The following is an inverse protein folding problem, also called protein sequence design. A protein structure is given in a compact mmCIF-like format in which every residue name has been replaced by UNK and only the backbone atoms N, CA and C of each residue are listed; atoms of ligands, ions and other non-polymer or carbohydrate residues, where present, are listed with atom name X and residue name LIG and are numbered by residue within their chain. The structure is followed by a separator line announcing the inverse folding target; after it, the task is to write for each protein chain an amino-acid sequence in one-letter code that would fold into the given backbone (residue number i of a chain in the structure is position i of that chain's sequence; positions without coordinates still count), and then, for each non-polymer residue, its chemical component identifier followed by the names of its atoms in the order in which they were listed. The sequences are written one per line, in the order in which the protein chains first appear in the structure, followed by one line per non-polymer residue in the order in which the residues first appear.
data_IF_173280955959
#
_entry.id   IF_173280955959
#
_cell.length_a   1.000
_cell.length_b   1.000
_cell.length_c   1.000
_cell.angle_alpha   90.00
_cell.angle_beta   90.00
_cell.angle_gamma   90.00
#
_symmetry.space_group_name_H-M   'P 1'
#
loop_
_entity.id
_entity.type
_entity.pdbx_description
1 polymer ?
#
# COMPACT_ATOMS: atom_id res chain seq x y z
N UNK A 1 56.61 58.75 -9.17
CA UNK A 1 55.97 59.72 -8.93
C UNK A 1 55.28 59.60 -8.01
N UNK A 2 56.03 60.10 -6.93
CA UNK A 2 54.65 60.33 -5.30
C UNK A 2 53.91 61.28 -4.98
N UNK A 3 53.05 61.57 -3.87
CA UNK A 3 52.63 62.61 -3.23
C UNK A 3 51.73 61.58 -2.20
N UNK A 4 51.51 61.36 -0.91
CA UNK A 4 51.51 62.09 -0.10
C UNK A 4 50.33 63.33 0.36
N UNK A 5 49.39 62.51 1.01
CA UNK A 5 49.30 63.48 2.58
C UNK A 5 48.03 63.30 3.35
N UNK A 6 48.25 62.36 4.97
CA UNK A 6 47.01 61.55 5.90
C UNK A 6 46.09 62.49 5.97
N UNK A 7 45.30 62.13 6.98
CA UNK A 7 44.51 62.73 7.70
C UNK A 7 44.03 61.70 8.79
N UNK A 8 44.13 61.26 9.94
CA UNK A 8 44.03 61.41 11.40
C UNK A 8 42.73 60.92 11.87
N UNK A 9 42.90 60.20 12.93
CA UNK A 9 42.33 59.78 13.85
C UNK A 9 40.99 59.19 14.35
N UNK A 10 40.58 58.39 15.27
CA UNK A 10 39.60 58.10 15.97
C UNK A 10 39.23 56.59 16.64
N UNK A 11 40.13 56.29 17.53
CA UNK A 11 40.22 55.31 18.16
C UNK A 11 39.21 55.68 19.33
N UNK A 12 38.34 54.84 19.94
CA UNK A 12 37.57 54.53 20.93
C UNK A 12 37.77 53.32 21.96
N UNK A 13 38.54 53.16 22.76
CA UNK A 13 39.33 51.98 23.46
C UNK A 13 37.11 51.68 24.46
N UNK A 14 36.69 50.81 24.62
CA UNK A 14 36.41 49.37 25.80
C UNK A 14 36.88 47.93 25.54
N UNK A 15 37.81 47.63 26.08
CA UNK A 15 37.98 47.19 28.04
C UNK A 15 37.34 46.01 28.02
N UNK A 16 38.20 44.91 27.43
CA UNK A 16 38.74 44.10 28.44
C UNK A 16 37.45 43.45 29.38
N UNK A 17 37.70 41.82 29.84
CA UNK A 17 38.00 41.03 30.63
C UNK A 17 37.16 39.72 30.98
N UNK A 18 37.66 39.14 31.10
CA UNK A 18 37.53 37.31 31.77
C UNK A 18 36.73 36.83 31.88
N UNK A 19 36.65 35.42 31.83
CA UNK A 19 37.14 34.45 32.38
C UNK A 19 36.64 32.84 32.21
N UNK A 20 37.42 32.24 32.61
CA UNK A 20 37.23 30.35 32.63
C UNK A 20 36.41 30.29 33.56
N UNK A 21 35.50 28.67 32.95
CA UNK A 21 34.44 28.51 33.90
C UNK A 21 34.02 26.92 32.59
N UNK A 22 34.24 25.70 33.59
CA UNK A 22 33.40 24.90 33.11
C UNK A 22 32.72 24.04 32.14
N UNK A 23 33.52 23.25 32.39
CA UNK A 23 32.97 21.80 31.58
C UNK A 23 31.42 21.33 32.02
N UNK A 24 30.20 21.53 31.64
CA UNK A 24 29.19 21.26 32.36
C UNK A 24 28.76 20.19 31.15
N UNK A 25 29.36 18.60 31.54
CA UNK A 25 28.62 17.73 31.18
C UNK A 25 27.09 17.66 31.41
N UNK A 26 26.14 18.20 30.42
CA UNK A 26 24.70 18.64 31.01
C UNK A 26 24.70 16.94 30.09
N UNK A 27 24.54 15.96 31.13
CA UNK A 27 23.65 14.42 31.04
C UNK A 27 22.65 15.06 30.85
N UNK A 28 22.03 15.52 29.58
CA UNK A 28 20.62 15.68 29.03
C UNK A 28 20.14 13.94 29.34
N UNK A 29 19.86 13.75 30.22
CA UNK A 29 18.43 12.85 30.59
C UNK A 29 17.55 13.06 29.58
N UNK A 30 17.85 12.66 28.74
CA UNK A 30 17.07 11.84 27.23
C UNK A 30 15.66 10.44 28.73
N UNK A 31 14.95 11.52 29.64
CA UNK A 31 13.82 10.76 29.74
C UNK A 31 13.52 10.05 28.28
N UNK A 32 13.49 8.82 28.43
CA UNK A 32 12.66 7.72 27.50
C UNK A 32 11.49 7.87 27.74
N UNK A 33 10.34 9.12 27.43
CA UNK A 33 9.18 8.93 27.78
C UNK A 33 8.77 7.99 26.63
N UNK A 34 8.37 6.84 27.37
CA UNK A 34 7.95 6.02 26.88
C UNK A 34 6.55 6.08 26.65
N UNK A 35 6.54 6.42 25.19
CA UNK A 35 5.35 7.01 24.48
C UNK A 35 3.97 6.77 25.32
N UNK A 36 3.15 7.44 26.04
CA UNK A 36 2.28 6.94 27.32
C UNK A 36 1.23 6.21 25.93
N UNK A 37 1.21 4.77 26.23
CA UNK A 37 0.16 4.15 25.63
C UNK A 37 -1.40 4.83 25.52
N UNK A 38 -1.69 5.05 24.28
CA UNK A 38 -3.24 5.65 24.01
C UNK A 38 -4.15 4.97 24.65
N UNK A 39 -5.02 5.45 24.98
CA UNK A 39 -6.50 4.58 25.91
C UNK A 39 -7.37 4.87 24.86
N UNK A 40 -8.40 3.66 24.64
CA UNK A 40 -9.57 3.82 23.55
C UNK A 40 -10.19 5.65 23.58
N UNK A 41 -10.73 5.67 25.25
CA UNK A 41 -11.02 7.35 24.94
C UNK A 41 -10.03 8.50 24.42
N UNK A 42 -9.01 8.21 24.60
CA UNK A 42 -8.16 9.91 23.73
C UNK A 42 -8.40 9.01 22.60
N UNK A 43 -8.38 8.24 21.50
CA UNK A 43 -8.47 7.67 20.32
C UNK A 43 -9.34 8.18 19.96
N UNK A 44 -10.69 7.61 20.63
CA UNK A 44 -12.14 8.76 19.98
C UNK A 44 -12.09 9.88 20.26
N UNK A 45 -11.86 10.22 21.37
CA UNK A 45 -12.47 11.77 21.74
C UNK A 45 -10.76 12.64 21.07
N UNK A 46 -9.99 12.48 20.19
CA UNK A 46 -9.47 12.73 18.96
C UNK A 46 -10.05 13.13 17.61
N UNK A 47 -11.50 12.63 17.33
CA UNK A 47 -12.03 12.91 16.51
C UNK A 47 -13.25 13.34 16.82
N UNK A 48 -13.14 14.27 17.82
CA UNK A 48 -14.40 14.96 18.55
C UNK A 48 -15.71 14.17 19.48
N UNK A 49 -15.30 12.50 19.47
CA UNK A 49 -16.63 11.95 19.82
C UNK A 49 -16.54 11.44 20.71
N UNK A 50 -17.50 10.84 21.28
CA UNK A 50 -17.69 10.56 22.90
C UNK A 50 -17.73 8.47 22.56
N UNK A 51 -16.82 8.00 23.34
CA UNK A 51 -17.36 6.39 22.65
C UNK A 51 -18.58 6.09 23.46
N UNK A 52 -19.44 5.20 22.76
CA UNK A 52 -20.62 4.18 23.18
C UNK A 52 -20.50 3.88 24.46
N UNK A 53 -21.38 3.53 25.25
CA UNK A 53 -21.96 3.18 26.96
C UNK A 53 -21.08 2.14 26.94
N UNK A 54 -21.25 1.18 25.65
CA UNK A 54 -20.99 -0.21 25.75
C UNK A 54 -19.42 -0.18 25.68
N UNK A 55 -18.90 0.65 25.28
CA UNK A 55 -17.18 0.67 25.20
C UNK A 55 -17.02 1.62 26.61
N UNK A 56 -17.61 1.71 27.13
CA UNK A 56 -17.21 2.79 28.74
C UNK A 56 -16.89 2.01 29.97
N UNK A 57 -16.97 0.80 29.90
CA UNK A 57 -16.08 -0.17 31.31
C UNK A 57 -14.75 0.47 30.41
N UNK A 58 -14.27 -0.24 29.60
CA UNK A 58 -13.18 -0.18 28.60
C UNK A 58 -12.45 0.89 27.87
N UNK A 59 -13.24 1.46 28.33
CA UNK A 59 -12.43 3.17 27.69
C UNK A 59 -11.46 3.85 28.34
N UNK A 60 -10.86 3.66 29.49
CA UNK A 60 -9.54 3.69 30.18
C UNK A 60 -8.12 2.74 29.77
N UNK A 61 -8.84 1.71 29.09
CA UNK A 61 -7.64 0.83 28.56
C UNK A 61 -6.95 1.37 27.46
N UNK A 62 -5.62 0.74 27.68
CA UNK A 62 -4.64 1.35 26.65
C UNK A 62 -4.49 0.10 25.71
N UNK A 63 -4.60 0.77 24.10
CA UNK A 63 -4.67 0.20 22.90
C UNK A 63 -3.67 0.16 22.15
N UNK A 64 -3.68 -0.86 21.19
CA UNK A 64 -2.31 -1.31 20.23
C UNK A 64 -2.87 -1.88 18.84
N UNK A 65 -1.59 -1.48 17.83
CA UNK A 65 -1.84 -1.69 16.78
C UNK A 65 -3.11 -1.33 16.13
N UNK A 66 -3.38 -0.11 16.06
CA UNK A 66 -4.72 0.21 15.89
C UNK A 66 -4.50 1.63 14.62
N UNK A 67 -5.45 1.30 13.52
CA UNK A 67 -5.85 2.50 12.76
C UNK A 67 -7.05 3.25 12.91
N UNK A 68 -7.30 4.43 12.01
CA UNK A 68 -7.98 4.76 11.90
C UNK A 68 -8.55 5.53 11.19
N UNK A 69 -9.95 5.32 10.65
CA UNK A 69 -11.11 6.26 9.63
C UNK A 69 -11.76 7.21 10.56
N UNK A 70 -11.24 8.67 9.93
CA UNK A 70 -12.16 9.02 9.85
C UNK A 70 -12.52 10.27 9.44
N UNK A 71 -13.62 10.23 8.28
CA UNK A 71 -14.23 10.86 7.20
C UNK A 71 -15.51 11.65 8.09
N UNK A 72 -16.02 12.36 6.81
CA UNK A 72 -17.13 13.28 6.97
C UNK A 72 -18.57 11.95 7.16
N UNK A 73 -18.91 11.27 7.00
CA UNK A 73 -20.11 10.17 7.06
C UNK A 73 -19.90 9.28 8.01
N UNK A 74 -18.53 8.55 8.35
CA UNK A 74 -18.32 7.77 9.36
C UNK A 74 -16.68 7.76 9.97
N UNK A 75 -16.73 7.67 11.17
CA UNK A 75 -15.55 6.87 11.74
C UNK A 75 -15.59 5.46 12.32
N UNK A 76 -14.03 5.03 11.87
CA UNK A 76 -14.15 3.50 12.09
C UNK A 76 -12.50 3.51 12.73
N UNK A 77 -13.10 2.45 14.34
CA UNK A 77 -11.36 2.24 14.96
C UNK A 77 -11.41 0.95 14.60
N UNK A 78 -10.28 0.19 13.96
CA UNK A 78 -9.94 -1.07 14.55
C UNK A 78 -8.63 -1.25 15.54
N UNK A 79 -8.55 -2.25 16.02
CA UNK A 79 -7.81 -2.34 17.46
C UNK A 79 -7.55 -3.43 18.64
N UNK A 80 -6.71 -3.56 19.21
CA UNK A 80 -6.28 -4.25 19.83
C UNK A 80 -6.52 -4.08 21.44
N UNK A 81 -6.07 -4.66 22.41
CA UNK A 81 -5.91 -4.45 23.52
C UNK A 81 -4.74 -4.33 23.80
N UNK A 82 -3.89 -3.18 24.52
CA UNK A 82 -2.62 -3.37 25.15
C UNK A 82 -2.47 -4.31 25.80
N UNK A 83 -2.24 -5.56 26.10
CA UNK A 83 -1.91 -7.05 27.26
C UNK A 83 -0.56 -6.51 27.12
N UNK A 84 0.21 -7.20 28.57
CA UNK A 84 0.94 -7.19 29.34
C UNK A 84 1.56 -8.25 28.32
N UNK A 85 1.35 -9.16 27.62
CA UNK A 85 1.82 -10.11 27.18
C UNK A 85 2.97 -9.89 26.00
N UNK A 86 2.78 -8.55 25.46
CA UNK A 86 3.08 -7.91 24.49
C UNK A 86 3.08 -8.51 22.60
N UNK A 87 1.60 -9.42 22.95
CA UNK A 87 1.42 -10.36 21.70
C UNK A 87 -0.23 -9.86 21.66
N UNK A 88 -0.32 -9.38 20.33
CA UNK A 88 -1.91 -9.20 19.48
C UNK A 88 -2.45 -10.68 20.11
N UNK A 89 -3.41 -10.26 21.11
CA UNK A 89 -4.76 -11.33 21.37
C UNK A 89 -5.84 -11.48 20.91
N UNK A 90 -6.57 -12.47 20.33
CA UNK A 90 -7.87 -12.10 20.02
C UNK A 90 -8.96 -11.49 20.96
N UNK A 91 -9.72 -10.95 20.57
CA UNK A 91 -10.17 -10.70 19.24
C UNK A 91 -9.89 -9.28 18.99
N UNK A 92 -10.16 -9.17 17.44
CA UNK A 92 -9.61 -7.85 16.87
C UNK A 92 -10.90 -7.45 17.39
N UNK A 93 -11.25 -6.17 17.60
CA UNK A 93 -12.28 -4.93 18.04
C UNK A 93 -12.64 -4.13 17.19
N UNK A 94 -13.91 -3.68 16.67
CA UNK A 94 -14.00 -2.67 15.59
C UNK A 94 -15.34 -1.89 16.12
N UNK A 95 -14.86 -0.33 16.14
CA UNK A 95 -16.20 0.84 16.42
C UNK A 95 -15.88 1.32 15.32
N UNK A 96 -17.43 1.39 14.97
CA UNK A 96 -18.10 2.41 14.25
C UNK A 96 -19.08 3.27 14.28
N UNK A 97 -18.70 4.32 13.74
CA UNK A 97 -19.84 5.57 14.30
C UNK A 97 -20.31 6.05 12.98
N UNK A 98 -21.64 6.04 12.73
CA UNK A 98 -22.35 6.65 11.81
C UNK A 98 -22.72 7.76 11.89
N UNK A 99 -21.71 9.15 11.35
CA UNK A 99 -22.76 10.55 11.57
C UNK A 99 -23.97 10.59 11.23
N UNK A 100 -24.36 10.32 10.41
CA UNK A 100 -25.92 10.65 9.96
C UNK A 100 -27.01 10.65 10.68
N UNK A 101 -26.58 9.17 11.44
CA UNK A 101 -27.46 8.81 12.16
C UNK A 101 -27.30 8.94 13.52
N UNK A 102 -25.87 9.05 13.94
CA UNK A 102 -26.07 9.34 15.50
C UNK A 102 -25.11 8.09 15.80
N UNK A 103 -25.64 6.74 15.06
CA UNK A 103 -25.41 5.20 15.49
C UNK A 103 -23.79 4.74 15.92
N UNK A 104 -23.50 4.76 17.02
CA UNK A 104 -22.39 3.30 17.28
C UNK A 104 -22.50 2.09 16.77
N UNK A 105 -22.04 1.41 16.42
CA UNK A 105 -21.78 0.23 16.20
C UNK A 105 -20.70 -0.65 16.85
N UNK A 106 -20.44 -1.54 17.53
CA UNK A 106 -19.30 -2.82 17.60
C UNK A 106 -19.19 -3.88 17.60
N UNK A 107 -18.18 -4.28 17.21
CA UNK A 107 -17.81 -5.85 16.42
C UNK A 107 -16.43 -6.17 17.03
N UNK A 108 -16.80 -7.82 16.81
CA UNK A 108 -15.20 -8.67 17.36
C UNK A 108 -14.76 -9.54 16.38
N UNK A 109 -14.17 -9.71 16.32
CA UNK A 109 -13.18 -10.64 14.69
C UNK A 109 -13.02 -11.50 15.64
N UNK A 110 -12.85 -12.59 16.19
CA UNK A 110 -12.15 -13.80 16.72
C UNK A 110 -11.97 -14.54 15.20
N UNK A 111 -10.39 -14.96 14.74
CA UNK A 111 -10.02 -15.61 13.81
C UNK A 111 -8.93 -16.13 14.24
N UNK A 112 -8.45 -16.24 15.19
CA UNK A 112 -7.05 -17.07 15.70
C UNK A 112 -8.37 -18.43 15.72
N UNK A 113 -7.54 -19.81 15.15
CA UNK A 113 -8.21 -20.95 15.08
C UNK A 113 -9.53 -21.18 14.16
N UNK A 114 -9.49 -20.82 12.97
CA UNK A 114 -10.69 -20.54 12.02
C UNK A 114 -10.09 -21.47 10.93
N UNK A 115 -10.97 -22.75 10.81
CA UNK A 115 -10.61 -23.96 10.51
C UNK A 115 -10.27 -23.73 8.68
N UNK A 116 -10.79 -22.44 8.15
CA UNK A 116 -9.66 -21.96 7.08
C UNK A 116 -8.20 -21.14 6.92
N UNK A 117 -7.77 -21.54 7.87
CA UNK A 117 -6.00 -20.73 8.34
C UNK A 117 -6.08 -19.18 8.24
N UNK A 118 -7.20 -18.75 8.15
CA UNK A 118 -7.17 -17.04 8.20
C UNK A 118 -6.50 -16.49 9.24
N UNK A 119 -6.13 -17.40 10.54
CA UNK A 119 -6.05 -16.51 11.61
C UNK A 119 -3.89 -16.52 11.04
N UNK A 120 -3.54 -16.45 10.44
CA UNK A 120 -2.34 -15.94 9.42
C UNK A 120 -2.69 -14.25 9.12
N UNK A 121 -3.75 -14.25 8.71
CA UNK A 121 -4.05 -12.41 8.22
C UNK A 121 -4.22 -11.65 9.91
N UNK A 122 -4.61 -12.32 10.60
CA UNK A 122 -4.76 -11.72 12.06
C UNK A 122 -3.28 -11.19 12.72
N UNK A 123 -2.93 -9.54 12.29
CA UNK A 123 -1.80 -8.98 12.23
C UNK A 123 -1.74 -7.54 12.54
N UNK A 124 -1.10 -6.61 12.87
CA UNK A 124 -1.50 -5.07 13.66
C UNK A 124 -1.95 -4.41 12.03
N UNK A 125 -3.37 -3.51 12.21
CA UNK A 125 -4.33 -3.16 11.82
C UNK A 125 -3.12 -1.60 11.06
N UNK A 126 -2.89 -2.04 9.63
CA UNK A 126 -2.57 -0.49 9.06
C UNK A 126 -3.08 0.69 9.02
N UNK A 127 -4.29 -0.06 8.20
CA UNK A 127 -5.27 1.09 7.74
C UNK A 127 -6.34 0.49 7.93
N UNK A 128 -7.57 1.42 8.17
CA UNK A 128 -9.39 1.20 7.33
C UNK A 128 -9.63 2.41 6.82
N UNK A 129 -10.46 1.39 5.72
CA UNK A 129 -11.14 1.84 4.38
C UNK A 129 -12.49 2.08 4.53
N UNK A 130 -13.54 2.71 4.20
CA UNK A 130 -15.11 2.24 3.91
C UNK A 130 -15.21 2.36 2.18
N UNK A 131 -15.77 1.69 2.08
CA UNK A 131 -16.53 1.46 0.58
C UNK A 131 -18.23 1.38 1.54
N UNK A 132 -18.95 1.53 0.16
CA UNK A 132 -20.28 2.10 0.52
C UNK A 132 -20.69 0.69 1.50
N UNK A 133 -20.22 -0.40 0.98
CA UNK A 133 -20.88 -2.18 1.45
C UNK A 133 -20.09 -2.60 2.50
N UNK A 134 -19.01 -1.95 2.73
CA UNK A 134 -18.16 -2.76 3.45
C UNK A 134 -17.19 -1.83 3.79
N UNK A 135 -15.89 -2.45 5.20
CA UNK A 135 -14.85 -1.23 5.66
C UNK A 135 -13.64 -2.92 5.39
N UNK A 136 -12.63 -1.85 4.78
CA UNK A 136 -11.25 -2.84 4.74
C UNK A 136 -10.47 -2.41 5.71
N UNK A 137 -9.75 -3.40 5.94
CA UNK A 137 -8.81 -3.30 7.28
C UNK A 137 -7.61 -3.89 6.62
N UNK A 138 -6.40 -3.46 6.15
CA UNK A 138 -5.16 -3.70 5.95
C UNK A 138 -4.36 -4.27 7.46
N UNK A 139 -4.25 -5.60 7.72
CA UNK A 139 -3.35 -5.66 8.66
C UNK A 139 -2.09 -6.34 7.71
N UNK A 140 -1.00 -6.86 8.77
CA UNK A 140 0.45 -7.21 8.58
C UNK A 140 0.66 -8.36 9.18
N UNK A 141 0.66 -9.15 8.60
CA UNK A 141 1.69 -10.85 9.11
C UNK A 141 3.50 -10.53 9.03
N UNK A 142 3.67 -9.85 8.55
CA UNK A 142 5.28 -9.33 8.37
C UNK A 142 5.75 -8.11 7.71
N UNK A 143 6.42 -7.20 7.47
CA UNK A 143 7.17 -5.92 7.09
C UNK A 143 6.77 -6.05 4.97
N UNK A 144 6.51 -7.73 4.71
CA UNK A 144 6.36 -7.96 3.56
C UNK A 144 5.10 -8.54 2.69
N UNK A 145 4.64 -9.06 3.83
CA UNK A 145 3.17 -9.61 3.57
C UNK A 145 2.18 -9.11 4.65
N UNK A 146 0.77 -8.76 3.99
CA UNK A 146 -0.26 -8.43 4.70
C UNK A 146 -1.39 -9.04 4.40
N UNK A 147 -2.63 -8.79 4.88
CA UNK A 147 -4.18 -9.04 4.59
C UNK A 147 -4.81 -8.15 4.32
N UNK A 148 -5.80 -8.14 3.50
CA UNK A 148 -7.06 -7.17 3.40
C UNK A 148 -8.50 -7.79 4.50
N UNK A 149 -8.64 -7.93 5.43
CA UNK A 149 -9.92 -7.98 6.01
C UNK A 149 -10.94 -7.09 4.89
N UNK A 150 -12.20 -7.48 4.49
CA UNK A 150 -13.54 -7.17 4.21
C UNK A 150 -14.59 -7.95 5.33
N UNK A 151 -15.02 -6.43 5.71
CA UNK A 151 -16.04 -6.43 6.60
C UNK A 151 -16.95 -5.59 6.16
N UNK A 152 -18.64 -6.46 6.95
CA UNK A 152 -19.77 -5.93 6.61
C UNK A 152 -19.68 -4.33 7.47
N UNK A 153 -20.86 -3.74 6.77
CA UNK A 153 -21.33 -2.17 7.28
C UNK A 153 -21.81 -2.10 8.75
N UNK A 154 -21.88 -3.98 9.22
CA UNK A 154 -22.53 -4.35 10.54
C UNK A 154 -21.36 -4.87 11.48
N UNK A 155 -20.24 -4.84 11.00
CA UNK A 155 -18.83 -5.26 11.54
C UNK A 155 -18.74 -7.02 11.82
N UNK A 156 -19.45 -7.62 10.63
CA UNK A 156 -19.34 -8.96 10.15
C UNK A 156 -18.01 -9.38 9.32
N UNK A 157 -17.26 -10.27 9.79
CA UNK A 157 -16.37 -10.82 8.90
C UNK A 157 -16.99 -11.11 7.29
N UNK A 158 -16.36 -11.24 6.71
CA UNK A 158 -17.01 -11.51 4.95
C UNK A 158 -15.31 -12.39 4.56
N UNK A 159 -14.64 -11.42 4.63
CA UNK A 159 -12.77 -12.50 3.92
C UNK A 159 -11.99 -11.31 4.20
N UNK A 160 -10.89 -12.45 3.98
CA UNK A 160 -9.45 -12.06 4.03
C UNK A 160 -8.55 -12.62 2.61
N UNK A 161 -8.07 -11.41 2.38
CA UNK A 161 -7.85 -11.46 0.98
C UNK A 161 -6.01 -11.56 1.26
N UNK A 162 -5.23 -12.21 0.89
CA UNK A 162 -3.57 -12.10 1.09
C UNK A 162 -3.52 -10.92 0.00
N UNK A 163 -2.98 -9.93 0.80
CA UNK A 163 -2.57 -9.09 0.13
C UNK A 163 -2.87 -7.29 0.32
N UNK A 164 -2.83 -6.53 0.27
CA UNK A 164 -3.81 -4.88 0.36
C UNK A 164 -4.50 -4.20 -1.01
N UNK A 165 -5.12 -3.43 -0.40
CA UNK A 165 -6.07 -2.65 -1.42
C UNK A 165 -5.33 -1.94 -1.90
N UNK A 166 -5.79 -2.23 -3.42
CA UNK A 166 -5.41 -0.60 -4.41
C UNK A 166 -6.49 0.53 -5.22
N UNK A 167 -7.87 -0.39 -5.04
CA UNK A 167 -8.51 -0.08 -5.71
C UNK A 167 -10.37 -0.51 -5.32
N UNK A 168 -11.44 0.19 -5.78
CA UNK A 168 -12.60 -0.52 -5.74
C UNK A 168 -13.13 -0.07 -7.05
N UNK A 169 -14.33 -0.89 -7.65
CA UNK A 169 -15.70 -0.52 -8.04
C UNK A 169 -17.22 -0.32 -7.01
N UNK A 170 -17.85 0.56 -7.18
CA UNK A 170 -18.67 0.86 -5.93
C UNK A 170 -19.78 0.08 -6.30
N UNK A 171 -19.94 -1.23 -7.04
CA UNK A 171 -20.95 -2.25 -6.88
C UNK A 171 -20.21 -3.39 -6.23
N UNK A 172 -18.95 -3.56 -5.76
CA UNK A 172 -18.77 -4.92 -4.51
C UNK A 172 -17.50 -5.17 -5.29
N UNK A 173 -16.57 -4.72 -6.45
CA UNK A 173 -15.25 -5.46 -6.70
C UNK A 173 -14.40 -4.61 -6.13
N UNK A 174 -13.80 -5.46 -5.26
CA UNK A 174 -12.56 -5.19 -4.53
C UNK A 174 -11.22 -5.14 -5.81
N UNK A 175 -10.58 -4.53 -6.18
CA UNK A 175 -9.01 -4.67 -6.85
C UNK A 175 -7.80 -4.54 -5.41
N UNK A 176 -6.68 -5.51 -5.88
CA UNK A 176 -5.59 -5.43 -4.62
C UNK A 176 -4.47 -6.44 -5.46
N UNK A 177 -3.35 -5.93 -4.79
CA UNK A 177 -1.86 -6.53 -4.69
C UNK A 177 -1.90 -7.59 -3.81
N UNK A 178 -1.38 -8.81 -4.25
CA UNK A 178 -1.51 -9.93 -3.43
C UNK A 178 0.02 -9.80 -2.98
N UNK A 179 -0.24 -10.27 -1.90
CA UNK A 179 1.48 -10.22 -1.10
C UNK A 179 2.74 -10.92 -1.82
N UNK A 180 3.34 -10.98 -1.99
CA UNK A 180 4.92 -11.25 -2.69
C UNK A 180 5.54 -11.95 -1.38
N UNK A 181 6.55 -12.50 -1.92
CA UNK A 181 8.07 -13.38 -1.41
C UNK A 181 8.86 -12.45 -1.20
N UNK A 182 8.72 -11.75 -0.01
CA UNK A 182 10.00 -10.71 -0.11
C UNK A 182 11.14 -11.24 -0.27
N UNK A 183 11.86 -12.43 0.32
CA UNK A 183 13.53 -13.09 0.26
C UNK A 183 13.65 -13.83 -1.32
N UNK A 184 12.67 -13.88 -2.26
CA UNK A 184 12.71 -14.21 -3.73
C UNK A 184 13.90 -13.22 -4.17
N UNK A 185 14.26 -13.90 -4.97
CA UNK A 185 15.27 -13.05 -5.98
C UNK A 185 14.37 -11.95 -6.77
N UNK A 186 13.59 -12.65 -7.11
CA UNK A 186 12.50 -11.77 -8.35
C UNK A 186 11.28 -11.29 -7.36
N UNK A 187 10.50 -10.09 -7.60
CA UNK A 187 9.32 -9.97 -7.12
C UNK A 187 8.70 -9.47 -8.13
N UNK A 188 7.65 -10.76 -8.61
CA UNK A 188 6.66 -10.20 -9.48
C UNK A 188 5.10 -9.87 -8.49
N UNK A 189 5.23 -8.85 -9.40
CA UNK A 189 3.93 -7.59 -8.79
C UNK A 189 2.50 -8.94 -9.10
N UNK A 190 2.13 -9.06 -8.12
CA UNK A 190 0.52 -10.32 -8.65
C UNK A 190 -1.03 -9.45 -8.09
N UNK A 191 -2.15 -9.22 -9.07
CA UNK A 191 -2.99 -8.08 -8.63
C UNK A 191 -4.39 -9.24 -8.91
N UNK A 192 -5.43 -9.04 -8.20
CA UNK A 192 -6.73 -9.54 -8.29
C UNK A 192 -7.76 -8.40 -8.10
N UNK A 193 -8.98 -9.18 -8.70
CA UNK A 193 -10.07 -9.10 -7.99
C UNK A 193 -11.01 -9.67 -7.40
N UNK A 194 -11.83 -9.28 -6.38
CA UNK A 194 -12.52 -10.07 -5.26
C UNK A 194 -14.13 -9.59 -5.25
N UNK A 195 -14.43 -9.99 -5.48
CA UNK A 195 -16.60 -9.94 -5.93
C UNK A 195 -16.85 -9.76 -4.62
N UNK A 196 -17.43 -9.17 -3.82
CA UNK A 196 -17.43 -9.08 -2.28
C UNK A 196 -19.16 -9.77 -2.62
N UNK A 197 -19.96 -9.86 -3.96
CA UNK A 197 -21.19 -10.48 -3.84
C UNK A 197 -21.25 -11.58 -3.52
N UNK A 198 -20.02 -12.53 -4.65
CA UNK A 198 -20.00 -13.99 -4.58
C UNK A 198 -19.02 -14.97 -4.23
N UNK A 199 -18.19 -13.85 -3.76
CA UNK A 199 -17.39 -14.48 -2.72
C UNK A 199 -15.99 -15.01 -3.59
N UNK A 200 -15.90 -14.41 -5.31
CA UNK A 200 -15.16 -15.30 -6.05
C UNK A 200 -14.08 -13.73 -6.08
N UNK A 201 -12.95 -15.02 -6.56
CA UNK A 201 -11.17 -13.91 -6.66
C UNK A 201 -11.01 -14.60 -8.14
N UNK A 202 -10.44 -13.02 -8.93
CA UNK A 202 -10.11 -13.63 -10.15
C UNK A 202 -8.83 -12.65 -10.65
N UNK A 203 -7.85 -13.72 -10.84
CA UNK A 203 -6.42 -12.67 -10.89
C UNK A 203 -6.62 -11.86 -12.56
N UNK A 204 -5.73 -10.72 -12.51
CA UNK A 204 -6.05 -9.58 -13.03
C UNK A 204 -4.54 -9.56 -13.93
N UNK A 205 -3.31 -9.87 -13.10
CA UNK A 205 -2.00 -9.51 -13.45
C UNK A 205 -1.24 -10.71 -12.75
N UNK A 206 -0.26 -11.16 -13.74
CA UNK A 206 -0.06 -11.21 -14.95
C UNK A 206 -1.49 -11.88 -15.84
N UNK A 207 -1.66 -11.60 -16.67
CA UNK A 207 -3.01 -12.56 -17.25
C UNK A 207 -2.40 -13.28 -18.17
N UNK A 208 -2.57 -14.51 -18.27
CA UNK A 208 -2.29 -15.45 -19.71
C UNK A 208 -3.66 -15.40 -21.10
N UNK A 209 -3.44 -15.53 -21.97
CA UNK A 209 -2.56 -15.43 -22.59
C UNK A 209 -1.63 -14.46 -22.74
N UNK A 210 -0.18 -14.16 -22.28
CA UNK A 210 -0.08 -12.62 -22.68
C UNK A 210 0.28 -12.04 -23.94
N UNK A 211 0.36 -10.81 -23.79
CA UNK A 211 0.00 -10.07 -24.82
C UNK A 211 2.07 -9.61 -25.25
N UNK A 212 1.70 -8.44 -26.82
CA UNK A 212 3.29 -9.01 -27.56
C UNK A 212 4.32 -8.06 -26.79
N UNK A 213 4.02 -7.23 -25.79
CA UNK A 213 4.87 -6.30 -24.81
C UNK A 213 5.48 -7.51 -23.89
N UNK A 214 4.88 -8.31 -23.45
CA UNK A 214 5.42 -9.16 -22.08
C UNK A 214 5.76 -10.71 -22.82
N UNK A 215 4.97 -10.84 -23.62
CA UNK A 215 5.74 -12.15 -24.31
C UNK A 215 7.51 -11.89 -24.79
N UNK A 216 7.25 -10.81 -25.84
CA UNK A 216 8.49 -10.30 -26.22
C UNK A 216 9.45 -10.46 -25.22
N UNK A 217 9.19 -9.55 -24.06
CA UNK A 217 10.44 -9.45 -23.05
C UNK A 217 11.01 -11.07 -22.50
N UNK A 218 9.68 -11.57 -22.00
CA UNK A 218 9.74 -13.14 -21.60
C UNK A 218 10.69 -14.14 -22.82
N UNK A 219 10.55 -13.84 -24.19
CA UNK A 219 11.22 -14.35 -24.85
C UNK A 219 12.96 -14.31 -24.96
N UNK A 220 13.48 -12.82 -24.37
CA UNK A 220 14.64 -12.14 -24.43
C UNK A 220 15.29 -12.49 -22.92
N UNK A 221 14.11 -12.95 -21.85
CA UNK A 221 14.58 -13.61 -20.90
C UNK A 221 15.05 -15.13 -21.33
N UNK A 222 14.17 -15.92 -21.92
CA UNK A 222 14.93 -17.14 -22.14
C UNK A 222 15.97 -17.25 -22.80
N UNK A 223 15.94 -16.59 -24.23
CA UNK A 223 17.18 -16.36 -24.69
C UNK A 223 18.33 -15.75 -24.05
N UNK A 224 18.50 -15.09 -22.80
CA UNK A 224 19.11 -14.76 -21.91
C UNK A 224 20.21 -16.22 -20.87
N UNK A 225 18.60 -16.56 -20.70
CA UNK A 225 18.74 -17.62 -19.36
C UNK A 225 19.77 -19.04 -20.52
N UNK A 226 19.15 -19.23 -21.74
CA UNK A 226 19.63 -20.10 -22.29
C UNK A 226 21.33 -20.02 -22.98
N UNK A 227 21.91 -19.03 -23.01
CA UNK A 227 22.90 -18.63 -23.36
C UNK A 227 24.00 -18.43 -22.43
N UNK A 228 23.43 -18.14 -20.71
CA UNK A 228 23.78 -18.19 -19.67
C UNK A 228 23.69 -18.82 -18.66
N UNK A 229 23.82 -20.10 -18.70
CA UNK A 229 23.13 -21.36 -18.13
C UNK A 229 23.62 -21.13 -16.48
N UNK A 230 24.89 -21.21 -16.26
CA UNK A 230 25.46 -20.68 -15.02
C UNK A 230 25.10 -19.27 -14.10
N UNK A 231 24.50 -18.32 -14.61
CA UNK A 231 24.24 -16.99 -14.05
C UNK A 231 22.95 -17.08 -13.09
N UNK A 232 22.44 -17.90 -13.80
CA UNK A 232 20.74 -18.00 -12.27
C UNK A 232 21.64 -18.76 -11.01
N UNK A 233 21.78 -19.43 -11.18
CA UNK A 233 22.84 -20.23 -10.20
C UNK A 233 24.02 -19.08 -9.05
N UNK A 234 24.78 -18.73 -9.80
CA UNK A 234 25.72 -17.68 -9.28
C UNK A 234 24.86 -16.33 -8.39
N UNK A 235 23.67 -15.83 -9.09
CA UNK A 235 23.04 -15.34 -8.96
C UNK A 235 21.41 -15.34 -7.92
N UNK A 236 21.80 -16.37 -7.57
CA UNK A 236 20.40 -17.34 -6.66
C UNK A 236 19.04 -16.89 -7.94
N UNK A 237 18.76 -16.82 -8.87
CA UNK A 237 17.90 -16.44 -9.72
C UNK A 237 17.05 -17.65 -10.13
N UNK A 238 15.39 -17.69 -10.11
CA UNK A 238 14.95 -18.70 -10.37
C UNK A 238 14.84 -19.19 -12.02
N UNK A 239 15.69 -18.13 -12.52
CA UNK A 239 15.83 -18.77 -14.36
C UNK A 239 14.43 -18.75 -15.12
N UNK A 240 13.21 -18.75 -14.45
CA UNK A 240 12.06 -18.58 -15.17
C UNK A 240 11.85 -17.15 -15.95
N UNK A 241 11.59 -17.03 -17.25
CA UNK A 241 11.17 -16.04 -17.99
C UNK A 241 9.83 -15.12 -17.96
N UNK A 242 9.25 -16.54 -17.22
CA UNK A 242 7.58 -15.40 -17.07
C UNK A 242 7.86 -14.90 -15.30
N UNK A 243 8.42 -15.26 -14.22
CA UNK A 243 9.23 -14.49 -13.08
C UNK A 243 9.78 -12.99 -13.44
N UNK A 244 9.25 -12.67 -13.31
CA UNK A 244 9.85 -10.98 -13.69
C UNK A 244 9.77 -10.00 -12.71
N UNK A 245 10.56 -9.59 -11.98
CA UNK A 245 10.56 -7.79 -11.63
C UNK A 245 9.42 -6.90 -12.28
N UNK A 246 8.89 -6.83 -11.11
CA UNK A 246 7.47 -6.07 -12.00
C UNK A 246 6.70 -5.16 -10.07
N UNK A 247 6.82 -4.59 -10.79
CA UNK A 247 5.79 -3.11 -9.57
C UNK A 247 5.01 -2.32 -9.96
N UNK A 248 3.40 -2.67 -8.83
CA UNK A 248 2.52 -1.73 -9.45
C UNK A 248 2.74 0.07 -9.17
N UNK A 249 3.23 0.86 -10.15
CA UNK A 249 3.22 1.96 -10.01
C UNK A 249 2.16 3.48 -10.24
N UNK A 250 2.53 4.12 -8.94
CA UNK A 250 0.81 5.24 -9.35
C UNK A 250 -0.30 4.54 -8.47
N UNK A 251 -1.48 5.12 -9.31
CA UNK A 251 -2.73 5.24 -8.56
C UNK A 251 -3.46 3.49 -9.67
N UNK A 252 -4.21 2.82 -9.07
CA UNK A 252 -5.03 2.03 -9.51
C UNK A 252 -6.32 2.70 -10.10
N UNK A 253 -6.45 3.03 -11.21
CA UNK A 253 -7.74 3.53 -11.44
C UNK A 253 -9.22 2.84 -12.05
N UNK A 254 -10.04 3.39 -11.41
CA UNK A 254 -11.72 2.50 -11.95
C UNK A 254 -12.42 3.53 -12.53
N UNK A 255 -13.22 2.92 -13.37
CA UNK A 255 -14.66 2.66 -14.18
C UNK A 255 -15.23 2.21 -13.81
N UNK A 256 -16.36 2.57 -12.42
CA UNK A 256 -17.67 1.92 -12.26
C UNK A 256 -18.32 1.93 -13.51
N UNK A 257 -18.70 3.26 -14.48
CA UNK A 257 -19.93 3.04 -15.79
C UNK A 257 -19.74 2.08 -16.45
N UNK A 258 -17.91 2.13 -17.17
CA UNK A 258 -17.59 1.14 -18.12
C UNK A 258 -16.96 -0.40 -17.48
N UNK A 259 -17.18 -0.92 -16.70
CA UNK A 259 -16.63 -1.87 -15.56
C UNK A 259 -14.88 -1.89 -16.22
N UNK A 260 -14.46 -0.56 -15.93
CA UNK A 260 -12.83 -0.60 -16.66
C UNK A 260 -11.62 -0.12 -15.34
N UNK A 261 -10.89 -1.00 -15.97
CA UNK A 261 -9.81 -0.98 -14.83
C UNK A 261 -8.16 -0.31 -15.68
N UNK A 262 -7.50 0.74 -15.17
CA UNK A 262 -6.17 0.82 -15.60
C UNK A 262 -5.24 1.26 -14.58
N UNK A 263 -4.26 0.45 -14.69
CA UNK A 263 -2.62 0.09 -13.81
C UNK A 263 -1.47 0.48 -14.68
N UNK A 264 -0.35 1.03 -13.85
CA UNK A 264 1.01 0.83 -14.38
C UNK A 264 2.25 -0.21 -14.11
N UNK A 265 2.54 -0.63 -14.30
CA UNK A 265 3.29 -2.17 -14.51
C UNK A 265 5.21 -1.24 -15.01
N UNK A 266 5.96 -1.04 -13.41
CA UNK A 266 6.87 -0.74 -13.98
C UNK A 266 8.00 -2.24 -13.83
N UNK A 267 8.82 -2.57 -15.04
CA UNK A 267 9.61 -3.81 -15.47
C UNK A 267 11.02 -3.01 -14.94
N UNK A 268 11.38 -2.11 -14.11
CA UNK A 268 12.31 -1.51 -13.81
C UNK A 268 12.81 -2.95 -12.74
N UNK A 269 14.11 -3.08 -12.78
CA UNK A 269 15.15 -4.20 -11.77
C UNK A 269 14.80 -3.59 -10.52
N UNK A 270 14.24 -4.75 -9.76
CA UNK A 270 14.11 -4.12 -8.15
C UNK A 270 15.27 -4.52 -7.56
N UNK A 271 15.89 -5.11 -8.16
CA UNK A 271 17.12 -6.25 -7.67
C UNK A 271 18.37 -5.59 -8.05
N UNK A 272 19.66 -5.64 -7.96
CA UNK A 272 20.83 -5.56 -8.49
C UNK A 272 21.45 -6.58 -8.50
N UNK A 273 21.82 -7.66 -9.26
CA UNK A 273 22.79 -8.41 -9.28
C UNK A 273 24.10 -7.91 -9.34
N UNK A 274 25.26 -8.74 -8.29
CA UNK A 274 26.54 -8.74 -8.56
C UNK A 274 27.20 -8.67 -9.97
N UNK A 275 27.87 -8.24 -10.91
CA UNK A 275 29.08 -8.53 -11.79
C UNK A 275 28.59 -7.56 -13.09
N UNK A 276 29.04 -8.03 -13.99
CA UNK A 276 28.92 -6.64 -15.45
C UNK A 276 28.18 -7.43 -16.05
N UNK A 277 27.50 -8.45 -16.43
CA UNK A 277 26.73 -9.16 -17.09
C UNK A 277 25.01 -9.22 -16.29
N UNK A 278 24.61 -8.22 -16.70
CA UNK A 278 22.52 -7.98 -16.21
C UNK A 278 22.20 -8.63 -16.99
N UNK A 279 20.93 -9.42 -16.78
CA UNK A 279 19.24 -9.80 -17.81
C UNK A 279 19.52 -8.13 -18.56
N UNK A 280 18.20 -8.98 -19.63
CA UNK A 280 17.91 -8.14 -20.75
C UNK A 280 17.71 -6.81 -19.69
N UNK A 281 16.88 -5.05 -20.23
CA UNK A 281 16.23 -4.70 -19.93
C UNK A 281 14.95 -4.60 -19.70
N UNK A 282 13.97 -4.43 -19.27
CA UNK A 282 12.55 -4.49 -19.16
C UNK A 282 11.94 -3.92 -20.29
N UNK A 283 11.03 -3.79 -20.36
CA UNK A 283 10.33 -3.05 -21.54
C UNK A 283 10.24 -1.41 -20.42
N UNK A 284 10.51 -0.86 -19.72
CA UNK A 284 10.35 -0.07 -18.72
C UNK A 284 9.04 -0.13 -18.26
N UNK A 285 8.08 1.16 -18.65
CA UNK A 285 6.71 1.12 -17.73
C UNK A 285 5.31 0.75 -19.15
N UNK A 286 4.49 -0.14 -18.17
CA UNK A 286 3.62 -0.65 -19.25
C UNK A 286 2.19 -0.17 -18.82
N UNK A 287 1.21 0.73 -19.11
CA UNK A 287 0.01 0.55 -19.05
C UNK A 287 -0.77 -0.73 -19.91
N UNK A 288 -1.33 -1.37 -18.08
CA UNK A 288 -2.32 -1.98 -18.65
C UNK A 288 -3.62 -1.87 -18.32
N UNK A 289 -4.67 -1.74 -19.66
CA UNK A 289 -5.96 -1.55 -19.47
C UNK A 289 -7.19 -2.96 -19.84
N UNK A 290 -8.16 -3.00 -18.50
CA UNK A 290 -9.36 -4.00 -18.65
C UNK A 290 -10.90 -3.55 -18.95
N UNK A 291 -11.38 -4.07 -19.64
CA UNK A 291 -12.65 -3.65 -19.64
C UNK A 291 -13.79 -4.91 -19.24
N UNK A 292 -15.25 -4.82 -18.77
CA UNK A 292 -15.33 -5.68 -18.52
C UNK A 292 -15.19 -6.57 -17.42
N UNK A 293 -14.53 -6.02 -16.40
CA UNK A 293 -13.94 -6.48 -15.13
C UNK A 293 -14.70 -7.39 -14.26
N UNK A 294 -15.99 -7.02 -14.35
CA UNK A 294 -17.27 -7.47 -13.57
C UNK A 294 -17.62 -9.03 -14.22
N UNK A 295 -16.88 -9.31 -15.18
CA UNK A 295 -17.52 -10.81 -15.66
C UNK A 295 -15.94 -11.54 -16.62
N UNK A 296 -15.79 -12.60 -15.98
CA UNK A 296 -14.12 -13.08 -16.43
C UNK A 296 -14.35 -13.53 -17.70
N UNK A 297 -15.92 -14.02 -18.25
CA UNK A 297 -15.75 -14.74 -19.50
C UNK A 297 -15.56 -13.29 -20.60
N UNK A 298 -16.22 -12.49 -20.99
CA UNK A 298 -16.05 -11.45 -21.43
C UNK A 298 -14.85 -10.04 -21.30
N UNK A 299 -14.15 -10.35 -19.91
CA UNK A 299 -12.59 -9.63 -19.60
C UNK A 299 -11.75 -9.70 -20.75
N UNK A 300 -11.75 -8.62 -21.22
CA UNK A 300 -10.78 -8.10 -22.37
C UNK A 300 -9.52 -7.25 -21.42
N UNK A 301 -8.40 -7.39 -22.11
CA UNK A 301 -7.18 -6.55 -21.29
C UNK A 301 -6.33 -6.59 -22.80
N UNK A 302 -5.49 -4.86 -22.36
CA UNK A 302 -4.28 -4.59 -23.68
C UNK A 302 -3.29 -4.06 -22.87
N UNK A 303 -2.12 -4.04 -23.57
CA UNK A 303 -0.68 -3.67 -22.45
C UNK A 303 -0.43 -2.66 -23.74
N UNK A 304 -0.20 -1.67 -23.02
CA UNK A 304 0.70 -0.48 -23.76
C UNK A 304 1.54 -0.22 -23.38
N UNK A 305 3.05 0.35 -24.15
CA UNK A 305 4.30 1.51 -23.51
C UNK A 305 3.76 2.50 -22.65
N UNK A 306 3.59 2.93 -21.68
CA UNK A 306 3.92 4.30 -21.28
C UNK A 306 3.97 5.45 -22.18
N UNK A 307 4.84 5.14 -23.01
CA UNK A 307 5.49 6.14 -23.97
C UNK A 307 4.88 6.26 -25.21
N UNK A 308 3.80 5.44 -25.26
CA UNK A 308 3.59 4.68 -26.51
C UNK A 308 1.58 5.80 -26.25
N UNK A 309 1.40 5.45 -25.11
CA UNK A 309 0.47 6.22 -24.52
C UNK A 309 0.25 7.69 -24.42
N UNK A 310 1.31 8.28 -23.86
CA UNK A 310 1.75 9.24 -24.00
C UNK A 310 1.87 10.00 -25.31
N UNK A 311 2.20 9.50 -26.60
CA UNK A 311 2.64 9.61 -27.24
C UNK A 311 1.15 9.87 -28.27
N UNK A 312 0.41 8.97 -28.09
CA UNK A 312 -0.98 9.40 -28.71
C UNK A 312 -1.79 10.03 -28.07
N UNK A 313 -1.88 10.37 -26.67
CA UNK A 313 -3.25 10.96 -26.15
C UNK A 313 -2.50 12.01 -25.18
N UNK A 314 -1.04 12.29 -24.98
CA UNK A 314 -0.49 13.09 -23.99
C UNK A 314 -0.64 12.74 -23.19
N UNK A 315 0.01 13.25 -22.24
CA UNK A 315 0.37 13.12 -20.44
C UNK A 315 -0.73 13.29 -19.99
N UNK A 316 -2.16 12.11 -19.67
CA UNK A 316 -3.10 12.56 -19.18
C UNK A 316 -3.05 11.35 -17.82
N UNK A 317 -3.78 11.76 -16.86
CA UNK A 317 -4.27 10.90 -15.50
C UNK A 317 -5.00 9.33 -16.51
N UNK A 318 -4.35 8.66 -15.86
CA UNK A 318 -5.00 6.79 -15.53
C UNK A 318 -6.19 7.01 -16.45
N UNK A 319 -6.82 7.67 -15.38
CA UNK A 319 -8.15 7.82 -14.83
C UNK A 319 -9.62 8.09 -16.34
N UNK A 320 -8.19 8.87 -17.23
CA UNK A 320 -9.11 9.48 -18.25
C UNK A 320 -8.96 8.03 -19.51
N UNK A 321 -7.68 7.58 -19.72
CA UNK A 321 -8.12 5.91 -20.68
C UNK A 321 -9.07 5.59 -20.28
N UNK A 322 -9.79 5.67 -19.33
CA UNK A 322 -11.48 5.02 -18.74
C UNK A 322 -12.40 5.51 -19.33
N UNK A 323 -12.07 6.59 -19.97
CA UNK A 323 -14.02 7.43 -20.58
C UNK A 323 -13.82 6.63 -21.63
N UNK A 324 -15.16 6.30 -22.13
CA UNK A 324 -15.55 5.73 -23.21
C UNK A 324 -15.17 5.87 -25.01
N UNK A 325 -14.85 7.16 -25.14
CA UNK A 325 -14.09 7.60 -26.28
C UNK A 325 -12.84 6.99 -26.56
N UNK A 326 -12.14 6.90 -25.18
CA UNK A 326 -10.27 6.62 -25.00
C UNK A 326 -10.35 4.77 -25.06
N UNK A 327 -11.43 4.08 -24.48
CA UNK A 327 -11.77 2.78 -24.43
C UNK A 327 -12.17 2.05 -26.08
N UNK A 328 -13.00 3.12 -26.87
CA UNK A 328 -13.03 2.67 -27.93
C UNK A 328 -12.14 2.88 -28.75
N UNK A 329 -11.07 3.89 -28.46
CA UNK A 329 -9.75 4.33 -29.29
C UNK A 329 -8.91 3.04 -29.47
N UNK A 330 -8.94 2.75 -28.08
CA UNK A 330 -8.05 1.44 -27.67
C UNK A 330 -8.06 -0.01 -27.98
N UNK A 331 -9.24 -0.66 -27.61
CA UNK A 331 -10.26 -1.68 -27.64
C UNK A 331 -10.62 -1.97 -29.71
N UNK A 332 -11.23 -0.82 -29.68
CA UNK A 332 -11.59 -0.26 -30.94
C UNK A 332 -10.52 -1.12 -32.18
N UNK A 333 -10.61 -2.08 -33.22
CA UNK A 333 -9.95 -2.68 -34.02
C UNK A 333 -10.10 -1.53 -35.74
#
# INVERSE_FOLDING_TARGET
MPTIIDGMAGLRHIGLSCILAGIVVLLLAAETRQARKQTLAEVVAAAGLTAPREAAVEQGRPITSYAVLDDRSVYVLAYYWDLPSGILEDPLRILSYDRGSGVWKAGQLALAGDPIAHGECVGSILRVQALPYAFLLDTHINPSAGCLLVVSRNLEFRAALYGWYLAAFGEGLIVFQRSEVHFASVHPAELAVYDARTGQEMALFPRKPFQAIRSAYGAELAEFYRTHEDWCMRNNHPCDPESMDSSVVGEVATSAQEHALAFVISYDAIQEFPGDLKTPPGPGKVVYLYRHVDNQATLEYRELLLSDIEARFGNLPLRSLLEPERLQQIFGK
#
